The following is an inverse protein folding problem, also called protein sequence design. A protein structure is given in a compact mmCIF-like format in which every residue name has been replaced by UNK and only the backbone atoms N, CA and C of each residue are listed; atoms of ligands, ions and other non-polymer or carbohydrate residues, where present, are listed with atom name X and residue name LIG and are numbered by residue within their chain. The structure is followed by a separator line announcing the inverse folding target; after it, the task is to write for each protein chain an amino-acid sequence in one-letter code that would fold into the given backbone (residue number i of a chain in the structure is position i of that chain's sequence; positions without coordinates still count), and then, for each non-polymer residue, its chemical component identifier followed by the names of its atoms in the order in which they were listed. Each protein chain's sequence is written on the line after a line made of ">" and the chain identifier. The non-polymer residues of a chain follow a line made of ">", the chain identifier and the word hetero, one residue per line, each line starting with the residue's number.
data_IF_398891189267
#
_entry.id   IF_398891189267
#
_cell.length_a   1.000
_cell.length_b   1.000
_cell.length_c   1.000
_cell.angle_alpha   90.00
_cell.angle_beta   90.00
_cell.angle_gamma   90.00
#
_symmetry.space_group_name_H-M   'P 1'
#
loop_
_entity.id
_entity.type
_entity.pdbx_description
1 polymer ?
#
# COMPACT_ATOMS: atom_id res chain seq x y z
N UNK A 1 49.42 24.34 -25.06
CA UNK A 1 48.42 25.17 -25.29
C UNK A 1 47.73 25.71 -23.62
N UNK A 2 47.90 27.01 -23.49
CA UNK A 2 47.38 28.32 -23.80
C UNK A 2 45.98 28.21 -24.30
N UNK A 3 44.91 28.70 -23.07
CA UNK A 3 45.61 30.04 -21.62
C UNK A 3 44.77 30.34 -21.38
N UNK A 4 44.41 31.48 -20.50
CA UNK A 4 43.51 31.75 -19.49
C UNK A 4 42.58 32.37 -20.10
N UNK A 5 41.61 32.69 -19.31
CA UNK A 5 40.47 33.81 -18.91
C UNK A 5 40.57 34.60 -17.47
N UNK A 6 40.97 35.86 -16.80
CA UNK A 6 40.64 36.51 -16.34
C UNK A 6 39.39 37.62 -16.16
N UNK A 7 38.71 37.75 -15.69
CA UNK A 7 37.66 38.87 -15.93
C UNK A 7 37.81 39.49 -14.27
N UNK A 8 38.36 40.33 -13.95
CA UNK A 8 38.09 41.57 -12.48
C UNK A 8 37.20 42.28 -12.77
N UNK A 9 35.64 42.65 -12.33
CA UNK A 9 35.20 43.93 -12.41
C UNK A 9 34.97 44.48 -10.61
N UNK A 10 35.49 45.38 -10.34
CA UNK A 10 35.17 46.22 -9.17
C UNK A 10 34.10 47.10 -9.35
N UNK A 11 32.89 47.00 -8.28
CA UNK A 11 32.68 48.38 -7.53
C UNK A 11 31.35 48.92 -8.08
N UNK A 12 30.64 48.77 -7.23
CA UNK A 12 29.81 50.25 -6.87
C UNK A 12 28.73 49.31 -6.62
N UNK A 13 28.73 49.55 -4.66
CA UNK A 13 27.12 49.53 -4.32
C UNK A 13 25.92 50.80 -4.70
N UNK A 14 24.79 50.40 -5.15
CA UNK A 14 24.14 51.23 -4.95
C UNK A 14 22.69 50.32 -4.63
N UNK A 15 22.31 50.76 -3.63
CA UNK A 15 20.86 50.15 -3.25
C UNK A 15 20.08 50.67 -3.49
N UNK A 16 18.92 49.96 -4.31
CA UNK A 16 17.79 50.64 -5.10
C UNK A 16 16.98 49.44 -5.06
N UNK A 17 16.19 49.83 -3.89
CA UNK A 17 14.74 49.04 -3.19
C UNK A 17 14.01 48.93 -5.22
N UNK A 18 14.24 47.20 -5.18
CA UNK A 18 13.31 47.05 -6.69
C UNK A 18 12.35 46.43 -6.08
N UNK A 19 10.82 46.97 -6.52
CA UNK A 19 9.47 46.67 -6.19
C UNK A 19 9.56 45.38 -6.54
N UNK A 20 8.91 44.01 -5.84
CA UNK A 20 9.00 42.88 -6.04
C UNK A 20 7.72 42.60 -6.67
N UNK A 21 7.70 43.38 -7.93
CA UNK A 21 6.18 42.36 -9.14
C UNK A 21 7.03 41.10 -9.26
N UNK A 22 6.19 40.51 -8.89
CA UNK A 22 6.04 38.95 -8.97
C UNK A 22 5.30 39.02 -9.94
N UNK A 23 5.46 39.18 -11.37
CA UNK A 23 4.79 38.45 -12.13
C UNK A 23 4.70 37.25 -12.07
N UNK A 24 3.88 36.23 -11.71
CA UNK A 24 3.86 34.54 -11.56
C UNK A 24 3.00 34.41 -13.31
N UNK A 25 4.21 34.44 -13.99
CA UNK A 25 4.23 33.57 -15.19
C UNK A 25 5.00 32.66 -15.46
N UNK A 26 4.62 31.31 -14.72
CA UNK A 26 5.34 30.00 -14.27
C UNK A 26 5.10 28.97 -15.79
N UNK A 27 6.01 29.81 -16.59
CA UNK A 27 6.29 29.17 -18.01
C UNK A 27 7.19 28.59 -17.53
N UNK A 28 7.24 26.96 -16.89
CA UNK A 28 8.47 26.41 -16.04
C UNK A 28 8.42 25.19 -17.26
N UNK A 29 9.39 23.97 -17.66
CA UNK A 29 8.90 23.00 -18.52
C UNK A 29 8.79 21.27 -17.00
N UNK A 30 8.49 20.80 -17.52
CA UNK A 30 8.15 19.41 -16.64
C UNK A 30 7.35 19.60 -15.30
N UNK A 31 5.85 20.28 -15.55
CA UNK A 31 5.46 19.85 -14.52
C UNK A 31 4.23 19.31 -13.99
N UNK A 32 4.08 18.32 -15.20
CA UNK A 32 3.55 16.58 -15.27
C UNK A 32 4.67 15.76 -14.92
N UNK A 33 5.77 15.64 -14.64
CA UNK A 33 6.76 14.78 -14.51
C UNK A 33 6.93 15.43 -12.88
N UNK A 34 7.30 16.73 -12.07
CA UNK A 34 6.92 16.77 -10.77
C UNK A 34 5.87 16.27 -9.79
N UNK A 35 4.58 16.38 -10.35
CA UNK A 35 3.49 15.91 -9.65
C UNK A 35 3.63 14.55 -9.28
N UNK A 36 4.02 13.74 -11.07
CA UNK A 36 4.24 12.55 -10.94
C UNK A 36 4.69 11.73 -9.50
N UNK A 37 6.29 12.80 -10.09
CA UNK A 37 7.32 12.33 -8.60
C UNK A 37 6.43 12.84 -7.13
N UNK A 38 6.34 13.67 -7.07
CA UNK A 38 5.69 14.37 -5.56
C UNK A 38 4.34 12.74 -5.40
N UNK A 39 3.39 12.27 -5.91
CA UNK A 39 2.57 11.52 -6.12
C UNK A 39 3.20 9.55 -5.75
N UNK A 40 4.52 9.42 -6.74
CA UNK A 40 5.14 8.56 -6.49
C UNK A 40 5.72 8.41 -5.33
N UNK A 41 6.49 9.50 -4.54
CA UNK A 41 6.97 9.58 -3.47
C UNK A 41 5.61 9.31 -2.08
N UNK A 42 4.61 9.97 -2.41
CA UNK A 42 3.52 10.34 -1.17
C UNK A 42 3.15 8.23 -0.78
N UNK A 43 3.03 7.71 -2.18
CA UNK A 43 2.75 6.20 -2.40
C UNK A 43 3.95 5.79 -1.59
N UNK A 44 4.75 5.98 -2.07
CA UNK A 44 5.97 5.11 -1.53
C UNK A 44 6.39 5.35 -0.15
N UNK A 45 6.24 6.46 0.13
CA UNK A 45 6.00 6.85 1.89
C UNK A 45 4.62 6.09 2.73
N UNK A 46 3.99 5.56 2.15
CA UNK A 46 2.66 5.75 2.40
C UNK A 46 1.49 6.55 2.90
N UNK A 47 1.73 7.84 2.47
CA UNK A 47 0.92 8.84 2.83
C UNK A 47 -0.27 8.67 1.72
N UNK A 48 -1.00 8.20 2.59
CA UNK A 48 -2.59 7.95 1.72
C UNK A 48 -3.55 9.49 1.74
N UNK A 49 -3.28 9.93 2.58
CA UNK A 49 -3.69 11.82 2.35
C UNK A 49 -3.29 12.47 1.38
N UNK A 50 -1.54 12.30 1.35
CA UNK A 50 -1.07 13.35 0.70
C UNK A 50 -0.99 12.76 -0.94
N UNK A 51 -0.51 11.69 -0.64
CA UNK A 51 -0.97 10.86 -2.83
C UNK A 51 -2.37 11.31 -2.91
N UNK A 52 -3.30 11.23 -2.00
CA UNK A 52 -4.98 11.69 -2.84
C UNK A 52 -4.74 13.36 -2.74
N UNK A 53 -4.54 13.89 -2.06
CA UNK A 53 -4.67 15.51 -2.42
C UNK A 53 -4.06 15.81 -3.55
N UNK A 54 -2.70 15.06 -3.78
CA UNK A 54 -2.15 15.53 -5.28
C UNK A 54 -3.25 15.26 -6.59
N UNK A 55 -4.51 14.58 -6.40
CA UNK A 55 -5.61 14.01 -7.09
C UNK A 55 -6.55 14.91 -7.61
N UNK A 56 -7.41 14.94 -8.94
CA UNK A 56 -8.27 15.29 -9.53
C UNK A 56 -9.65 14.88 -8.02
N UNK A 57 -9.51 13.93 -7.84
CA UNK A 57 -10.54 13.70 -6.66
C UNK A 57 -9.71 12.92 -5.32
N UNK A 58 -9.89 14.29 -4.74
CA UNK A 58 -9.03 13.46 -3.21
C UNK A 58 -9.69 12.25 -2.68
N UNK A 59 -11.08 12.22 -2.20
CA UNK A 59 -12.04 12.08 -1.83
C UNK A 59 -12.20 10.34 -2.17
N UNK A 60 -12.19 10.25 -3.78
CA UNK A 60 -12.04 9.06 -4.38
C UNK A 60 -10.96 8.29 -4.06
N UNK A 61 -9.90 9.04 -4.39
CA UNK A 61 -8.09 8.90 -4.24
C UNK A 61 -7.87 7.99 -2.70
N UNK A 62 -8.70 8.95 -1.66
CA UNK A 62 -8.02 8.62 -0.43
C UNK A 62 -8.40 7.07 -0.12
N UNK A 63 -9.58 6.84 -0.45
CA UNK A 63 -11.02 5.57 -0.33
C UNK A 63 -10.00 4.38 -0.90
N UNK A 64 -9.37 4.41 -2.23
CA UNK A 64 -9.00 3.24 -3.23
C UNK A 64 -7.62 3.30 -2.55
N UNK A 65 -7.17 3.97 -2.45
CA UNK A 65 -5.59 4.03 -1.80
C UNK A 65 -5.67 2.92 -0.57
N UNK A 66 -6.19 3.81 0.78
CA UNK A 66 -6.31 2.86 1.84
C UNK A 66 -6.87 1.56 1.56
N UNK A 67 -7.94 1.27 0.55
CA UNK A 67 -8.55 -0.45 -0.08
C UNK A 67 -7.50 -0.98 -0.53
N UNK A 68 -6.73 -0.42 -1.00
CA UNK A 68 -5.48 -1.01 -2.01
C UNK A 68 -4.19 -1.67 -0.93
N UNK A 69 -3.82 -0.97 -0.02
CA UNK A 69 -2.82 -0.99 1.17
C UNK A 69 -3.35 -1.88 2.12
N UNK A 70 -5.03 -1.92 2.52
CA UNK A 70 -4.88 -2.87 3.67
C UNK A 70 -5.46 -4.02 2.44
N UNK A 71 -5.73 -4.17 1.37
CA UNK A 71 -5.74 -5.60 0.58
C UNK A 71 -4.03 -6.16 0.48
N UNK A 72 -2.89 -5.45 0.14
CA UNK A 72 -1.85 -6.02 -0.30
C UNK A 72 -1.16 -6.06 0.72
N UNK A 73 -1.25 -5.48 2.20
CA UNK A 73 -0.38 -5.78 3.29
C UNK A 73 0.20 -4.42 3.98
N UNK A 74 0.84 -4.23 4.96
CA UNK A 74 1.21 -3.28 5.55
C UNK A 74 2.70 -2.85 5.12
N UNK A 75 3.48 -3.61 4.54
CA UNK A 75 4.52 -3.26 3.39
C UNK A 75 4.32 -2.11 2.32
N UNK A 76 4.80 -0.81 2.51
CA UNK A 76 4.26 0.14 1.00
C UNK A 76 4.93 -0.50 0.06
N UNK A 77 4.32 0.34 -1.03
CA UNK A 77 5.27 -0.10 -2.37
C UNK A 77 6.24 0.69 -2.43
N UNK A 78 7.68 0.06 -3.15
CA UNK A 78 8.38 1.18 -4.04
C UNK A 78 7.86 1.83 -4.96
N UNK A 79 8.04 2.52 -5.17
CA UNK A 79 7.29 3.44 -6.30
C UNK A 79 8.53 4.54 -6.33
N UNK A 80 8.31 4.48 -8.30
CA UNK A 80 9.28 5.81 -8.96
C UNK A 80 8.86 5.89 -10.49
N UNK A 81 9.12 6.85 -10.62
CA UNK A 81 8.66 7.51 -12.18
C UNK A 81 9.76 6.81 -13.34
N UNK A 82 9.09 6.01 -14.05
CA UNK A 82 9.65 5.40 -15.64
C UNK A 82 9.60 5.98 -16.05
N UNK A 83 9.03 7.14 -16.50
CA UNK A 83 8.96 8.31 -17.71
C UNK A 83 8.23 8.96 -17.79
N UNK A 84 8.05 10.26 -18.66
CA UNK A 84 7.15 10.78 -18.49
C UNK A 84 6.95 10.70 -20.57
N UNK A 85 5.60 10.63 -20.85
CA UNK A 85 4.89 10.34 -22.20
C UNK A 85 5.17 11.58 -23.09
N UNK A 86 4.16 11.79 -24.37
CA UNK A 86 4.06 13.54 -25.24
C UNK A 86 3.02 13.76 -24.57
N UNK A 87 2.86 14.74 -23.54
CA UNK A 87 1.96 15.66 -23.11
C UNK A 87 1.86 15.61 -22.13
N UNK A 88 0.79 15.07 -20.97
CA UNK A 88 0.41 14.92 -19.58
C UNK A 88 0.69 13.56 -19.16
N UNK A 89 0.84 12.84 -19.67
CA UNK A 89 1.31 11.27 -19.80
C UNK A 89 1.93 11.16 -18.48
N UNK A 90 2.19 10.34 -17.62
CA UNK A 90 3.82 9.42 -17.23
C UNK A 90 3.60 7.91 -16.88
N UNK A 91 4.34 7.53 -16.75
CA UNK A 91 4.62 5.96 -15.95
C UNK A 91 5.79 5.76 -14.49
N UNK A 92 4.46 5.04 -13.76
CA UNK A 92 5.04 4.31 -12.80
C UNK A 92 5.79 2.91 -12.60
N UNK A 93 6.91 2.70 -11.88
CA UNK A 93 7.06 1.49 -11.81
C UNK A 93 6.65 1.30 -9.99
N UNK A 94 5.85 0.62 -9.98
CA UNK A 94 5.68 -0.11 -8.72
C UNK A 94 6.30 -1.67 -8.41
N UNK A 95 6.89 -1.88 -7.18
CA UNK A 95 7.34 -3.19 -6.41
C UNK A 95 6.43 -3.04 -5.48
N UNK A 96 5.77 -4.43 -4.64
CA UNK A 96 5.59 -5.09 -3.49
C UNK A 96 6.57 -5.74 -3.11
N UNK A 97 6.50 -5.91 -1.76
CA UNK A 97 7.52 -7.08 -1.18
C UNK A 97 7.05 -7.53 -0.27
N UNK A 98 6.29 -8.87 -0.43
CA UNK A 98 5.69 -9.65 0.07
C UNK A 98 6.28 -10.70 1.36
N UNK A 99 8.07 -9.83 1.63
CA UNK A 99 8.84 -10.70 2.51
C UNK A 99 9.60 -11.76 1.24
N UNK A 100 10.61 -12.59 1.51
CA UNK A 100 12.10 -12.87 1.31
C UNK A 100 11.49 -13.70 -0.01
N UNK A 101 11.66 -13.43 -1.30
CA UNK A 101 11.64 -13.63 -3.04
C UNK A 101 10.50 -13.38 -3.17
N UNK A 102 9.94 -12.66 -2.69
CA UNK A 102 8.27 -13.04 -2.89
C UNK A 102 7.52 -10.68 -3.28
N UNK A 103 8.07 -10.95 -4.83
CA UNK A 103 8.47 -9.69 -5.33
C UNK A 103 7.60 -9.40 -6.25
N UNK A 104 6.36 -8.51 -6.02
CA UNK A 104 5.04 -8.24 -7.49
C UNK A 104 5.91 -6.43 -7.80
N UNK A 105 6.27 -6.67 -9.28
CA UNK A 105 6.14 -5.23 -9.49
C UNK A 105 5.46 -5.28 -10.81
N UNK A 106 4.90 -4.18 -11.75
CA UNK A 106 4.33 -3.72 -12.28
C UNK A 106 4.47 -2.35 -12.77
N UNK A 107 4.17 -1.95 -14.21
CA UNK A 107 4.16 -0.91 -14.26
C UNK A 107 2.69 0.10 -14.30
N UNK A 108 2.10 1.08 -14.36
CA UNK A 108 0.99 1.74 -14.57
C UNK A 108 1.27 2.60 -15.20
N UNK A 109 0.54 3.55 -15.60
CA UNK A 109 0.22 4.44 -16.78
C UNK A 109 -0.94 6.16 -16.12
N UNK A 110 -0.87 6.94 -15.80
CA UNK A 110 -1.19 8.13 -15.44
C UNK A 110 -1.36 9.32 -15.94
N UNK A 111 -1.86 10.19 -15.86
CA UNK A 111 -1.82 11.11 -16.47
C UNK A 111 -2.23 12.79 -15.49
N UNK A 112 -1.43 14.08 -16.00
CA UNK A 112 -1.85 15.21 -15.23
C UNK A 112 -2.88 16.45 -15.53
N UNK A 113 -3.29 16.84 -15.09
CA UNK A 113 -4.15 18.46 -15.77
C UNK A 113 -3.76 19.31 -14.75
N UNK A 114 -3.79 20.41 -15.59
CA UNK A 114 -3.84 22.06 -14.57
C UNK A 114 -5.17 21.79 -13.79
N UNK A 115 -5.18 22.37 -13.00
CA UNK A 115 -6.37 23.14 -11.93
C UNK A 115 -6.23 24.20 -12.66
N UNK A 116 -7.12 24.59 -13.26
CA UNK A 116 -7.22 26.35 -13.34
C UNK A 116 -8.20 26.61 -12.15
N UNK A 117 -8.43 26.34 -11.02
CA UNK A 117 -8.80 27.23 -9.57
C UNK A 117 -7.74 27.40 -8.53
N UNK A 118 -6.59 26.64 -8.71
CA UNK A 118 -5.76 26.34 -7.74
C UNK A 118 -4.50 26.73 -8.68
N UNK A 119 -4.42 26.85 -10.07
CA UNK A 119 -2.78 27.49 -10.33
C UNK A 119 -2.10 26.11 -10.04
N UNK A 120 -2.12 25.08 -10.28
CA UNK A 120 -1.73 23.61 -10.09
C UNK A 120 -2.21 22.56 -10.32
N UNK A 121 -1.02 21.91 -10.97
CA UNK A 121 -0.92 20.39 -11.41
C UNK A 121 -1.60 19.48 -10.75
N UNK A 122 -2.20 18.56 -10.79
CA UNK A 122 -3.01 17.20 -10.42
C UNK A 122 -3.01 15.91 -11.37
N UNK A 123 -2.56 14.80 -10.81
CA UNK A 123 -2.93 13.50 -11.87
C UNK A 123 -4.49 13.47 -11.45
N UNK A 124 -4.69 13.27 -12.86
CA UNK A 124 -5.99 12.87 -13.34
C UNK A 124 -6.13 11.84 -12.90
N UNK A 125 -7.60 11.76 -11.57
CA UNK A 125 -7.80 10.70 -11.00
C UNK A 125 -8.42 9.76 -11.67
N UNK A 126 -8.15 8.21 -11.92
CA UNK A 126 -8.84 7.02 -12.27
C UNK A 126 -7.82 6.08 -11.01
N UNK A 127 -8.83 4.77 -10.98
CA UNK A 127 -7.91 3.94 -9.88
C UNK A 127 -6.97 2.71 -10.55
N UNK A 128 -6.99 2.86 -12.09
CA UNK A 128 -5.71 2.49 -12.98
C UNK A 128 -4.63 3.21 -12.68
N UNK A 129 -4.64 4.75 -12.38
CA UNK A 129 -3.05 5.02 -11.76
C UNK A 129 -2.62 4.05 -10.73
N UNK A 130 -3.11 3.37 -10.07
CA UNK A 130 -2.78 2.89 -8.58
C UNK A 130 -2.11 1.47 -9.46
N UNK A 131 -2.75 0.81 -10.16
CA UNK A 131 -2.43 -0.57 -10.93
C UNK A 131 -3.47 -0.86 -11.92
N UNK A 132 -3.07 -1.30 -13.11
CA UNK A 132 -3.98 -1.21 -14.24
C UNK A 132 -5.26 -2.16 -13.90
N UNK A 133 -5.01 -3.61 -12.97
CA UNK A 133 -5.80 -4.01 -12.32
C UNK A 133 -7.30 -3.98 -11.67
N UNK A 134 -6.84 -2.59 -11.10
CA UNK A 134 -8.28 -1.52 -10.54
C UNK A 134 -9.56 -1.22 -11.76
N UNK A 135 -9.08 -1.52 -12.88
CA UNK A 135 -10.47 -1.18 -13.81
C UNK A 135 -11.70 -1.92 -13.58
N UNK A 136 -12.24 -0.95 -13.66
CA UNK A 136 -14.08 -1.31 -13.47
C UNK A 136 -14.55 -1.79 -12.16
N UNK A 137 -13.30 -1.12 -11.22
CA UNK A 137 -14.12 -1.30 -9.38
C UNK A 137 -13.77 -2.85 -8.83
N UNK A 138 -12.51 -3.39 -9.32
CA UNK A 138 -11.77 -4.49 -9.04
C UNK A 138 -10.90 -3.86 -7.50
N UNK A 139 -10.64 -5.40 -6.65
CA UNK A 139 -9.85 -5.34 -5.24
C UNK A 139 -8.55 -5.88 -5.66
N UNK A 140 -7.55 -5.55 -5.22
CA UNK A 140 -6.38 -6.50 -5.29
C UNK A 140 -6.32 -6.81 -4.25
N UNK A 141 -6.08 -8.18 -3.44
CA UNK A 141 -6.00 -8.60 -1.88
C UNK A 141 -4.55 -9.93 -2.30
N UNK A 142 -3.29 -9.45 -1.52
CA UNK A 142 -2.39 -10.36 -1.02
C UNK A 142 -2.77 -11.80 -0.46
N UNK A 143 -2.95 -13.21 -0.57
CA UNK A 143 -3.11 -14.28 -0.21
C UNK A 143 -1.94 -15.15 0.03
N UNK A 144 -1.84 -15.34 1.37
CA UNK A 144 -1.10 -16.05 1.43
C UNK A 144 -1.44 -17.56 1.33
N UNK A 145 -0.87 -19.05 0.14
CA UNK A 145 -0.96 -20.37 0.26
C UNK A 145 -0.48 -20.99 1.54
N UNK A 146 -0.71 -21.60 2.08
CA UNK A 146 0.23 -22.80 3.23
C UNK A 146 -0.03 -23.88 2.35
N UNK A 147 0.90 -24.21 2.42
CA UNK A 147 1.68 -25.68 2.10
C UNK A 147 0.80 -26.71 2.85
N UNK A 148 0.68 -28.10 2.09
CA UNK A 148 -0.25 -29.02 2.60
C UNK A 148 0.64 -29.59 4.08
N UNK A 149 0.08 -29.32 4.73
CA UNK A 149 0.99 -29.82 6.39
C UNK A 149 1.82 -31.40 6.11
N UNK A 150 3.23 -31.27 6.60
CA UNK A 150 4.40 -32.03 6.26
C UNK A 150 3.69 -33.52 6.93
N UNK A 151 3.61 -34.91 6.27
CA UNK A 151 3.91 -36.12 6.74
C UNK A 151 4.91 -36.49 7.41
N UNK A 152 5.32 -36.50 8.77
CA UNK A 152 6.38 -37.35 9.32
C UNK A 152 6.16 -38.80 9.29
N UNK A 153 7.07 -39.81 8.62
CA UNK A 153 7.47 -40.82 8.62
C UNK A 153 8.42 -42.11 9.90
N UNK A 154 8.50 -42.79 10.32
CA UNK A 154 9.10 -43.70 10.91
C UNK A 154 10.38 -44.08 9.92
N UNK A 155 11.41 -44.51 10.76
CA UNK A 155 12.90 -45.37 10.20
C UNK A 155 12.33 -46.57 9.16
N UNK A 156 10.91 -47.27 8.48
CA UNK A 156 10.36 -48.55 8.16
C UNK A 156 9.55 -47.81 7.14
N UNK A 157 9.41 -46.40 6.88
CA UNK A 157 8.53 -45.67 6.06
C UNK A 157 7.15 -45.39 6.23
N UNK A 158 6.68 -45.83 7.21
CA UNK A 158 5.46 -45.99 8.22
C UNK A 158 4.94 -44.24 8.00
N UNK A 159 3.68 -43.66 8.17
CA UNK A 159 3.21 -42.14 8.41
C UNK A 159 2.91 -42.29 10.04
N UNK A 160 3.94 -41.38 10.62
CA UNK A 160 3.60 -41.22 12.22
C UNK A 160 2.82 -40.10 13.19
N UNK A 161 3.02 -39.05 12.00
CA UNK A 161 2.08 -37.73 12.05
C UNK A 161 1.96 -37.52 10.96
N UNK A 162 0.61 -36.18 10.34
CA UNK A 162 0.27 -35.94 9.33
C UNK A 162 -1.37 -35.50 9.70
N UNK A 163 -1.64 -34.40 8.78
CA UNK A 163 -2.95 -34.10 8.80
C UNK A 163 -3.39 -34.66 9.53
N UNK A 164 -4.79 -34.44 10.50
CA UNK A 164 -5.14 -35.03 11.33
C UNK A 164 -7.13 -34.21 10.61
N UNK A 165 -8.19 -34.59 10.88
CA UNK A 165 -9.54 -34.08 10.58
C UNK A 165 -9.99 -33.98 11.82
N UNK A 166 -10.15 -33.26 12.71
CA UNK A 166 -10.57 -32.33 13.73
C UNK A 166 -11.92 -31.66 13.71
N UNK A 167 -12.71 -32.42 14.49
CA UNK A 167 -13.86 -32.08 14.63
C UNK A 167 -14.17 -31.03 15.86
N UNK A 168 -14.15 -29.06 15.42
CA UNK A 168 -14.44 -28.52 16.60
C UNK A 168 -15.53 -28.25 16.90
N UNK A 169 -16.35 -28.38 18.34
CA UNK A 169 -17.27 -28.46 18.96
C UNK A 169 -17.78 -27.49 19.62
N UNK A 170 -18.43 -26.01 18.94
CA UNK A 170 -18.43 -24.54 19.73
C UNK A 170 -19.57 -24.54 20.28
N UNK A 171 -19.51 -23.98 21.09
CA UNK A 171 -20.53 -23.97 22.41
C UNK A 171 -21.18 -22.77 21.82
N UNK A 172 -22.57 -22.18 21.66
CA UNK A 172 -23.51 -20.99 21.21
C UNK A 172 -23.10 -19.75 22.31
N UNK A 173 -22.78 -19.00 21.95
CA UNK A 173 -22.62 -17.91 23.32
C UNK A 173 -23.92 -17.33 23.94
N UNK A 174 -24.97 -18.04 23.29
CA UNK A 174 -26.25 -17.60 24.47
C UNK A 174 -26.56 -19.09 25.28
N UNK A 175 -26.04 -20.12 25.06
CA UNK A 175 -25.88 -21.27 25.91
C UNK A 175 -25.85 -21.40 27.70
N UNK A 176 -26.38 -21.61 28.30
CA UNK A 176 -25.74 -22.08 29.34
C UNK A 176 -24.54 -22.99 30.42
N UNK A 177 -23.56 -22.73 30.56
CA UNK A 177 -22.40 -23.52 30.26
C UNK A 177 -22.44 -24.40 31.85
N UNK A 178 -23.01 -23.94 32.74
CA UNK A 178 -23.64 -24.55 33.93
C UNK A 178 -24.86 -25.83 33.55
N UNK A 179 -25.56 -25.98 32.67
CA UNK A 179 -26.22 -26.93 32.08
C UNK A 179 -25.99 -28.01 31.08
N UNK A 180 -24.64 -27.55 30.57
CA UNK A 180 -24.00 -28.15 29.18
C UNK A 180 -22.81 -29.08 29.83
N UNK A 181 -22.13 -28.30 30.76
CA UNK A 181 -20.99 -29.00 30.88
C UNK A 181 -21.37 -30.40 31.60
N UNK A 182 -22.75 -30.69 32.80
CA UNK A 182 -22.37 -32.04 33.04
C UNK A 182 -23.52 -33.49 32.37
N UNK A 183 -23.75 -32.43 31.08
CA UNK A 183 -23.96 -33.42 29.96
C UNK A 183 -22.15 -33.75 29.08
N UNK A 184 -21.63 -32.96 29.16
CA UNK A 184 -20.59 -33.00 28.12
C UNK A 184 -19.19 -33.89 28.97
N UNK A 185 -19.58 -33.93 30.49
CA UNK A 185 -18.50 -34.79 31.27
C UNK A 185 -18.58 -35.82 30.97
N UNK A 186 -19.69 -36.66 30.42
CA UNK A 186 -19.66 -38.19 30.31
C UNK A 186 -18.88 -38.25 28.89
N UNK A 187 -18.71 -37.30 27.95
CA UNK A 187 -17.87 -37.82 27.06
C UNK A 187 -16.44 -37.55 27.57
N UNK A 188 -16.25 -36.50 27.47
CA UNK A 188 -15.04 -35.76 27.92
C UNK A 188 -15.06 -35.24 29.38
N UNK A 189 -14.16 -36.04 30.47
CA UNK A 189 -14.33 -35.87 31.67
C UNK A 189 -14.10 -34.37 32.45
N UNK A 190 -13.15 -33.86 31.85
CA UNK A 190 -12.37 -32.81 32.10
C UNK A 190 -13.25 -31.11 31.38
N UNK A 191 -14.12 -31.38 31.09
CA UNK A 191 -15.18 -30.15 30.81
C UNK A 191 -15.54 -30.00 31.26
N UNK A 192 -15.67 -28.84 32.69
CA UNK A 192 -16.21 -28.30 33.24
C UNK A 192 -17.16 -26.75 32.89
N UNK A 193 -18.15 -26.34 33.85
CA UNK A 193 -19.12 -25.28 33.27
C UNK A 193 -17.70 -23.99 32.90
N UNK A 194 -16.95 -24.01 34.25
CA UNK A 194 -15.88 -22.79 34.11
C UNK A 194 -15.12 -22.91 32.83
N UNK A 195 -14.54 -24.33 32.45
CA UNK A 195 -13.66 -24.06 31.40
C UNK A 195 -14.74 -23.92 29.85
N UNK A 196 -15.85 -24.01 29.67
CA UNK A 196 -16.90 -23.66 29.00
C UNK A 196 -17.04 -22.25 29.07
N UNK A 197 -17.03 -21.51 30.30
CA UNK A 197 -17.46 -19.88 29.97
C UNK A 197 -15.94 -19.20 29.46
N UNK A 198 -14.66 -19.70 30.09
CA UNK A 198 -13.75 -19.30 29.60
C UNK A 198 -13.77 -18.61 27.96
N UNK A 199 -12.72 -17.22 27.62
CA UNK A 199 -13.12 -17.05 25.76
C UNK A 199 -11.81 -18.31 25.69
N UNK A 200 -12.26 -18.80 24.49
CA UNK A 200 -11.04 -19.49 23.56
C UNK A 200 -10.12 -19.44 23.85
N UNK A 201 -8.69 -19.73 24.25
CA UNK A 201 -7.36 -18.94 24.10
C UNK A 201 -7.28 -18.67 23.06
N UNK A 202 -7.02 -17.34 22.76
CA UNK A 202 -6.64 -17.80 21.60
C UNK A 202 -5.36 -18.22 20.90
N UNK A 203 -5.85 -18.89 19.92
CA UNK A 203 -4.94 -19.75 19.04
C UNK A 203 -3.48 -18.42 18.46
N UNK A 204 -2.15 -18.54 19.19
CA UNK A 204 -1.62 -17.54 18.64
C UNK A 204 -1.05 -18.91 17.50
N UNK A 205 -1.03 -18.11 16.78
CA UNK A 205 -0.85 -18.64 15.52
C UNK A 205 1.08 -17.86 15.17
#
# INVERSE_FOLDING_TARGET
>A
MIGTVRIRLIGMGVAAATVLSLSACATGPDQPETIAEEFAAALDAGDVSGAAALTTDPMAAESAIDALFAGLGHDYPTVSVAGTGDGDTFDLDVTWTFGEGRDWSYRTTGSATEDPEADAWRVRWDPTVLSPELAGGASLEYLTTVGAPPTIFDRAGRPLMGEQVVTVVNLDATADPAAVAPVLATVVPTITAESLAEPPAALRE
#
